data_IF_050615357537
#
_entry.id   IF_050615357537
#
_cell.length_a   1.000
_cell.length_b   1.000
_cell.length_c   1.000
_cell.angle_alpha   90.00
_cell.angle_beta   90.00
_cell.angle_gamma   90.00
#
_symmetry.space_group_name_H-M   'P 1'
#
loop_
_entity.id
_entity.type
_entity.pdbx_description
1 polymer ?
#
# COMPACT_ATOMS: atom_id res chain seq x y z
N UNK A 1 -24.44 -20.99 -5.07
CA UNK A 1 -24.97 -20.55 -3.78
C UNK A 1 -24.57 -21.57 -2.87
N UNK A 2 -23.31 -21.35 -2.39
CA UNK A 2 -22.72 -22.48 -1.78
C UNK A 2 -23.61 -22.42 -0.20
N UNK A 3 -24.62 -22.05 -0.02
CA UNK A 3 -25.07 -21.57 1.66
C UNK A 3 -26.23 -23.15 1.51
N UNK A 4 -26.67 -23.63 0.94
CA UNK A 4 -27.79 -24.52 0.67
C UNK A 4 -27.12 -26.02 0.61
N UNK A 5 -25.68 -26.42 0.73
CA UNK A 5 -25.38 -27.79 0.69
C UNK A 5 -24.88 -28.46 1.78
N UNK A 6 -24.78 -27.72 3.30
CA UNK A 6 -24.72 -28.35 4.32
C UNK A 6 -23.27 -28.70 4.59
N UNK A 7 -22.21 -28.48 3.77
CA UNK A 7 -20.65 -28.69 4.42
C UNK A 7 -19.91 -27.11 4.61
N UNK A 8 -20.48 -26.35 5.23
CA UNK A 8 -19.86 -25.44 5.35
C UNK A 8 -18.46 -25.49 6.59
N UNK A 9 -17.27 -26.03 6.60
CA UNK A 9 -16.20 -26.42 7.29
C UNK A 9 -16.01 -25.18 8.48
N UNK A 10 -16.34 -24.72 9.11
CA UNK A 10 -15.97 -23.70 11.00
C UNK A 10 -14.90 -23.32 10.04
N UNK A 11 -15.34 -21.49 10.20
CA UNK A 11 -14.37 -20.71 9.89
C UNK A 11 -13.14 -21.21 10.86
N UNK A 12 -11.96 -21.47 10.58
CA UNK A 12 -10.76 -21.63 11.08
C UNK A 12 -10.20 -20.43 12.11
N UNK A 13 -10.33 -20.25 13.10
CA UNK A 13 -9.45 -19.35 13.75
C UNK A 13 -8.14 -19.09 14.07
N UNK A 14 -7.22 -20.31 13.77
CA UNK A 14 -6.15 -19.87 14.30
C UNK A 14 -5.09 -21.00 12.71
N UNK A 15 -4.12 -20.16 12.29
CA UNK A 15 -3.47 -20.58 11.46
C UNK A 15 -2.96 -21.44 11.46
N UNK A 16 -3.29 -22.66 10.43
CA UNK A 16 -2.43 -24.01 10.78
C UNK A 16 -0.99 -23.83 10.39
N UNK A 17 0.41 -24.24 11.13
CA UNK A 17 1.45 -23.62 11.00
C UNK A 17 2.38 -25.15 11.03
N UNK A 18 1.91 -25.85 10.07
CA UNK A 18 2.40 -27.33 9.46
C UNK A 18 4.25 -27.28 9.37
N UNK A 19 4.14 -25.88 8.46
CA UNK A 19 5.55 -25.93 7.65
C UNK A 19 6.20 -24.59 8.26
N UNK A 20 7.62 -24.29 7.85
CA UNK A 20 8.12 -23.56 8.03
C UNK A 20 7.51 -22.49 6.86
N UNK A 21 7.37 -22.70 5.68
CA UNK A 21 7.02 -22.07 4.75
C UNK A 21 5.62 -20.99 5.36
N UNK A 22 4.67 -22.03 5.70
CA UNK A 22 3.77 -21.49 6.21
C UNK A 22 3.70 -20.60 7.47
N UNK A 23 4.65 -20.79 8.17
CA UNK A 23 4.95 -19.24 9.23
C UNK A 23 5.67 -18.09 8.21
N UNK A 24 6.77 -18.12 7.52
CA UNK A 24 7.17 -17.14 6.66
C UNK A 24 6.03 -16.51 5.99
N UNK A 25 4.97 -17.00 5.76
CA UNK A 25 3.73 -16.50 4.57
C UNK A 25 3.58 -15.26 6.15
N UNK A 26 3.06 -15.63 6.97
CA UNK A 26 2.74 -14.77 7.93
C UNK A 26 3.34 -13.22 8.16
N UNK A 27 4.65 -12.75 7.46
CA UNK A 27 5.34 -12.02 7.14
C UNK A 27 5.13 -11.52 6.59
N UNK A 28 4.43 -11.93 5.35
CA UNK A 28 3.99 -10.87 4.40
C UNK A 28 2.38 -10.10 4.50
N UNK A 29 2.15 -10.31 5.57
CA UNK A 29 1.03 -9.58 6.07
C UNK A 29 1.91 -7.95 6.53
N UNK A 30 3.02 -7.91 7.27
CA UNK A 30 3.82 -7.34 8.11
C UNK A 30 4.19 -5.93 6.94
N UNK A 31 4.36 -5.82 5.19
CA UNK A 31 4.04 -4.67 4.00
C UNK A 31 2.28 -4.30 3.98
N UNK A 32 1.51 -5.01 4.05
CA UNK A 32 0.10 -4.45 3.74
C UNK A 32 -0.50 -4.17 5.08
N UNK A 33 -0.10 -4.48 6.39
CA UNK A 33 -0.46 -4.08 7.77
C UNK A 33 0.54 -2.57 7.70
N UNK A 34 1.28 -2.65 7.38
CA UNK A 34 2.32 -1.22 7.87
C UNK A 34 1.33 -0.12 6.83
N UNK A 35 1.28 -0.43 5.25
CA UNK A 35 0.34 0.65 4.41
C UNK A 35 -0.88 0.28 5.14
N UNK A 36 -1.75 -0.12 5.84
CA UNK A 36 -3.18 -0.17 6.35
C UNK A 36 -3.09 0.80 7.53
N UNK A 37 -1.95 0.59 7.92
CA UNK A 37 -1.63 1.66 9.46
C UNK A 37 -1.27 3.22 9.05
N UNK A 38 -0.48 3.52 8.00
CA UNK A 38 -0.44 4.55 7.31
C UNK A 38 -1.37 5.18 6.41
N UNK A 39 -2.61 4.48 6.19
CA UNK A 39 -3.86 5.17 5.56
C UNK A 39 -4.92 4.73 6.84
N UNK A 40 -4.65 4.50 8.09
CA UNK A 40 -5.90 4.70 8.92
C UNK A 40 -5.13 4.78 10.21
N UNK A 41 -4.52 5.11 10.59
CA UNK A 41 -3.58 5.67 11.80
C UNK A 41 -5.08 6.54 12.89
N UNK A 42 -6.09 7.16 12.16
CA UNK A 42 -6.73 7.82 12.96
C UNK A 42 -8.01 6.92 13.33
N UNK A 43 -8.36 5.72 12.95
CA UNK A 43 -9.92 4.71 12.25
C UNK A 43 -10.38 4.61 14.01
N UNK A 44 -9.63 4.29 14.67
CA UNK A 44 -9.82 3.45 15.85
C UNK A 44 -10.30 4.78 17.57
N UNK A 45 -10.06 5.77 17.06
CA UNK A 45 -10.62 7.28 17.46
C UNK A 45 -11.75 7.03 17.26
N UNK A 46 -12.03 7.44 15.56
CA UNK A 46 -12.89 7.81 14.72
C UNK A 46 -14.46 6.77 15.70
N UNK A 47 -14.13 5.44 15.20
CA UNK A 47 -14.63 4.39 15.79
C UNK A 47 -15.48 4.94 17.22
N UNK A 48 -14.97 5.14 18.12
CA UNK A 48 -15.03 5.41 19.58
C UNK A 48 -15.78 6.42 19.71
N UNK A 49 -15.23 7.45 19.13
CA UNK A 49 -16.01 8.30 19.08
C UNK A 49 -18.24 7.95 18.77
N UNK A 50 -18.03 7.08 17.36
CA UNK A 50 -19.65 7.20 16.51
C UNK A 50 -19.90 6.11 16.89
N UNK A 51 -19.56 5.33 18.58
CA UNK A 51 -20.27 4.10 18.88
C UNK A 51 -22.04 4.64 19.23
N UNK A 52 -22.72 5.34 19.42
CA UNK A 52 -23.81 5.47 19.92
C UNK A 52 -25.02 5.49 18.43
N UNK A 53 -24.29 5.17 16.90
CA UNK A 53 -25.34 4.99 16.01
C UNK A 53 -25.52 3.75 15.00
N UNK A 54 -25.90 2.59 15.75
CA UNK A 54 -25.17 1.45 14.93
C UNK A 54 -25.66 1.39 13.55
N UNK A 55 -27.26 1.76 13.26
CA UNK A 55 -27.52 1.24 11.69
C UNK A 55 -26.94 2.60 10.58
N UNK A 56 -26.99 3.79 10.70
CA UNK A 56 -26.85 4.70 10.06
C UNK A 56 -25.27 4.76 9.40
N UNK A 57 -24.16 4.22 10.78
CA UNK A 57 -22.73 4.16 10.39
C UNK A 57 -22.39 3.05 8.91
N UNK A 58 -22.67 2.36 8.59
CA UNK A 58 -22.60 1.64 7.46
C UNK A 58 -22.78 2.35 6.13
N UNK A 59 -23.75 3.41 5.83
CA UNK A 59 -24.50 3.88 4.83
C UNK A 59 -23.17 4.99 4.90
N UNK A 60 -22.79 5.43 6.09
CA UNK A 60 -22.20 7.20 6.23
C UNK A 60 -20.71 7.00 5.88
N UNK A 61 -20.17 5.13 6.28
CA UNK A 61 -18.93 4.87 6.10
C UNK A 61 -18.89 4.52 4.57
N UNK A 62 -19.73 3.69 3.78
CA UNK A 62 -19.77 3.95 2.72
C UNK A 62 -19.47 4.80 2.23
N UNK A 63 -20.54 5.85 2.10
CA UNK A 63 -20.57 7.39 1.36
C UNK A 63 -18.98 8.15 1.27
N UNK A 64 -18.68 8.07 2.62
CA UNK A 64 -17.08 8.21 2.73
C UNK A 64 -16.55 8.18 2.31
N UNK A 65 -16.14 6.60 2.00
CA UNK A 65 -15.51 5.77 1.37
C UNK A 65 -15.14 6.29 0.18
N UNK A 66 -17.17 6.16 -0.46
CA UNK A 66 -16.73 6.14 -2.31
C UNK A 66 -16.23 7.97 -2.50
N UNK A 67 -16.80 8.82 -1.53
CA UNK A 67 -16.30 9.90 -2.04
C UNK A 67 -14.70 10.42 -1.71
N UNK A 68 -13.73 9.35 -0.77
CA UNK A 68 -12.86 9.45 -0.85
C UNK A 68 -11.70 8.92 -1.79
N UNK A 69 -11.98 7.92 -2.36
CA UNK A 69 -11.77 7.21 -3.76
C UNK A 69 -12.27 8.80 -5.22
N UNK A 70 -13.32 8.83 -4.88
CA UNK A 70 -13.50 10.03 -5.53
C UNK A 70 -12.67 11.29 -5.82
N UNK A 71 -12.08 11.42 -4.84
CA UNK A 71 -11.41 12.73 -4.84
C UNK A 71 -9.76 12.31 -4.80
N UNK A 72 -9.64 11.25 -3.92
CA UNK A 72 -7.73 10.66 -4.04
C UNK A 72 -7.29 10.20 -5.36
N UNK A 73 -8.32 9.68 -6.07
CA UNK A 73 -7.94 8.86 -7.13
C UNK A 73 -7.67 10.07 -8.42
N UNK A 74 -8.46 11.17 -8.43
CA UNK A 74 -7.87 12.16 -9.96
C UNK A 74 -6.26 12.70 -9.52
N UNK A 75 -6.46 13.21 -7.97
CA UNK A 75 -5.23 13.89 -7.35
C UNK A 75 -3.87 12.95 -7.80
N UNK A 76 -3.95 11.82 -7.27
CA UNK A 76 -2.89 10.64 -7.53
C UNK A 76 -2.66 10.65 -9.36
N UNK A 77 -3.99 10.22 -9.95
CA UNK A 77 -3.87 10.60 -10.94
C UNK A 77 -3.08 11.93 -11.85
N UNK A 78 -3.15 12.81 -11.69
CA UNK A 78 -2.70 14.30 -11.86
C UNK A 78 -1.41 14.05 -11.68
N UNK A 79 -1.10 14.13 -10.42
CA UNK A 79 0.71 13.80 -9.91
C UNK A 79 1.35 12.73 -10.79
N UNK A 80 1.09 11.67 -10.69
CA UNK A 80 2.05 10.71 -11.65
C UNK A 80 2.36 11.42 -13.10
N UNK A 81 0.87 12.37 -14.02
CA UNK A 81 0.90 12.65 -15.01
C UNK A 81 2.24 13.68 -15.02
N UNK A 82 2.24 14.80 -14.21
CA UNK A 82 3.22 15.57 -13.70
C UNK A 82 4.67 15.11 -14.05
N UNK A 83 4.70 13.93 -13.04
CA UNK A 83 5.77 13.71 -12.71
C UNK A 83 6.83 12.86 -14.08
N UNK A 84 5.92 12.03 -15.04
CA UNK A 84 6.20 11.39 -15.99
C UNK A 84 5.82 12.29 -17.07
N UNK A 85 5.56 13.23 -17.22
CA UNK A 85 5.80 14.73 -18.24
C UNK A 85 7.29 14.86 -18.10
N UNK A 86 7.81 15.18 -16.78
CA UNK A 86 8.97 15.54 -16.23
C UNK A 86 9.69 15.04 -16.45
N UNK A 87 9.82 13.61 -16.28
CA UNK A 87 10.62 12.49 -16.26
C UNK A 87 11.06 12.65 -18.36
N UNK A 88 9.93 12.60 -18.95
CA UNK A 88 10.02 11.92 -20.36
C UNK A 88 10.16 13.74 -21.37
N UNK A 89 10.08 14.51 -20.96
CA UNK A 89 9.98 15.99 -21.38
C UNK A 89 10.61 16.90 -20.70
N UNK A 90 12.08 16.98 -20.43
CA UNK A 90 12.32 17.46 -19.06
C UNK A 90 12.86 19.49 -19.40
N UNK A 91 12.97 19.82 -20.95
CA UNK A 91 12.79 20.84 -21.93
C UNK A 91 11.42 21.33 -22.08
N UNK A 92 10.25 20.80 -22.45
CA UNK A 92 9.51 20.85 -22.43
C UNK A 92 8.24 22.20 -22.08
N UNK A 93 7.76 23.02 -22.82
CA UNK A 93 6.65 23.87 -22.39
C UNK A 93 5.79 23.04 -21.67
N UNK A 94 5.37 24.07 -20.50
CA UNK A 94 3.92 23.35 -19.55
C UNK A 94 3.05 22.34 -20.06
N UNK A 95 2.76 21.71 -19.71
CA UNK A 95 1.75 20.64 -19.97
C UNK A 95 0.38 21.25 -20.20
N UNK A 96 0.34 22.10 -19.13
CA UNK A 96 -1.25 22.46 -19.46
C UNK A 96 -0.83 23.44 -20.70
N UNK A 97 -0.08 24.01 -21.42
CA UNK A 97 -0.30 24.57 -22.82
C UNK A 97 -0.22 23.87 -23.89
N UNK A 98 0.13 22.31 -23.48
CA UNK A 98 0.11 21.30 -24.82
C UNK A 98 -1.10 20.05 -24.92
N UNK A 99 -2.31 20.71 -25.49
CA UNK A 99 -3.50 19.64 -25.31
C UNK A 99 -3.32 18.14 -25.57
N UNK A 100 -2.51 18.08 -26.60
CA UNK A 100 -2.04 17.21 -27.62
C UNK A 100 -1.18 16.20 -26.78
N UNK A 101 0.26 16.65 -25.75
CA UNK A 101 0.81 16.04 -25.04
C UNK A 101 0.14 15.26 -23.82
N UNK A 102 -0.83 16.50 -23.44
CA UNK A 102 -1.77 15.88 -22.24
C UNK A 102 -2.76 14.86 -22.49
N UNK A 103 -3.20 14.81 -23.55
CA UNK A 103 -4.54 13.55 -23.73
C UNK A 103 -3.93 12.50 -24.12
N UNK A 104 -2.25 12.62 -25.01
CA UNK A 104 -1.73 11.66 -25.07
C UNK A 104 -1.43 10.62 -23.88
N UNK A 105 -0.22 11.27 -22.78
CA UNK A 105 -0.36 10.97 -21.57
C UNK A 105 -1.36 10.36 -21.12
N UNK A 106 -2.76 10.80 -20.96
CA UNK A 106 -3.74 10.94 -19.99
C UNK A 106 -4.13 9.30 -20.43
N UNK A 107 -4.18 9.05 -21.94
CA UNK A 107 -4.32 7.76 -22.87
C UNK A 107 -4.11 6.48 -22.39
N UNK A 108 -2.37 6.96 -22.41
CA UNK A 108 -1.66 5.72 -22.33
C UNK A 108 -1.03 5.39 -20.75
N UNK A 109 -1.53 6.71 -19.78
CA UNK A 109 -1.50 6.19 -18.07
C UNK A 109 -2.68 5.36 -18.06
N UNK A 110 -3.88 5.61 -19.24
CA UNK A 110 -5.19 4.90 -18.90
C UNK A 110 -4.85 3.56 -19.34
N UNK A 111 -4.92 3.48 -20.07
CA UNK A 111 -3.86 1.92 -21.08
C UNK A 111 -3.12 1.03 -19.98
N UNK A 112 -2.35 1.59 -19.92
CA UNK A 112 -1.33 0.98 -19.03
C UNK A 112 -1.94 0.41 -17.65
N UNK A 113 -2.54 1.57 -16.95
CA UNK A 113 -3.04 1.24 -15.81
C UNK A 113 -4.03 0.03 -16.04
N UNK A 114 -5.08 -0.25 -17.00
CA UNK A 114 -6.02 -1.02 -17.06
C UNK A 114 -5.73 -2.13 -17.29
N UNK A 115 -4.93 -1.92 -18.06
CA UNK A 115 -3.71 -3.59 -18.65
C UNK A 115 -3.24 -4.15 -17.33
N UNK A 116 -2.47 -3.25 -16.38
CA UNK A 116 -2.00 -3.57 -15.41
C UNK A 116 -2.84 -4.20 -14.52
N UNK A 117 -4.13 -3.65 -14.32
CA UNK A 117 -5.01 -4.25 -14.07
C UNK A 117 -5.81 -5.78 -14.34
N UNK A 118 -5.78 -5.62 -15.32
CA UNK A 118 -6.39 -7.05 -15.96
C UNK A 118 -5.64 -8.40 -15.16
N UNK A 119 -4.10 -8.12 -15.08
CA UNK A 119 -3.07 -8.95 -14.97
C UNK A 119 -2.82 -9.36 -13.28
N UNK A 120 -3.72 -8.83 -12.43
CA UNK A 120 -3.42 -8.75 -10.68
C UNK A 120 -5.08 -9.49 -10.62
N UNK A 121 -4.51 -11.22 -10.27
CA UNK A 121 -5.56 -12.00 -9.92
C UNK A 121 -6.07 -11.86 -8.26
N UNK A 122 -5.71 -10.89 -7.64
CA UNK A 122 -6.17 -10.61 -5.91
C UNK A 122 -5.55 -9.36 -5.81
N UNK A 123 -6.46 -8.95 -5.00
CA UNK A 123 -6.30 -6.86 -4.54
C UNK A 123 -4.94 -7.21 -3.54
N UNK A 124 -5.01 -8.62 -2.74
CA UNK A 124 -3.71 -8.73 -1.72
C UNK A 124 -2.62 -8.53 -2.50
N UNK A 125 -2.41 -9.13 -3.47
CA UNK A 125 -1.19 -8.69 -4.36
C UNK A 125 -1.05 -7.44 -4.67
N UNK A 126 -1.53 -5.93 -4.88
CA UNK A 126 -1.47 -5.19 -4.68
C UNK A 126 -1.03 -3.98 -3.58
N UNK A 127 -2.09 -4.72 -2.66
CA UNK A 127 -1.57 -4.47 -1.15
C UNK A 127 0.03 -4.79 -1.02
N UNK A 128 0.04 -5.77 -0.85
CA UNK A 128 1.45 -6.44 -0.77
C UNK A 128 2.64 -5.61 -1.16
N UNK A 129 2.42 -5.52 -2.69
CA UNK A 129 3.36 -4.98 -3.55
C UNK A 129 3.40 -3.53 -3.13
N UNK A 130 2.22 -2.77 -3.23
CA UNK A 130 2.43 -1.36 -2.70
C UNK A 130 3.16 -0.77 -1.16
N UNK A 131 2.34 -2.13 -0.30
CA UNK A 131 3.13 -2.12 0.94
C UNK A 131 4.68 -2.43 1.54
N UNK A 132 4.99 -3.02 0.38
CA UNK A 132 6.72 -3.96 0.30
C UNK A 132 7.44 -2.36 -0.42
N UNK A 133 6.65 -1.49 -1.40
CA UNK A 133 8.04 -0.73 -1.85
C UNK A 133 7.49 0.56 -1.29
N UNK A 134 6.28 1.64 -1.31
CA UNK A 134 6.26 2.78 -0.47
C UNK A 134 5.87 2.43 0.56
N UNK A 135 4.74 1.91 1.27
CA UNK A 135 4.59 1.23 2.57
C UNK A 135 6.14 1.73 3.22
N UNK A 136 6.74 0.76 3.24
CA UNK A 136 8.36 0.42 3.78
C UNK A 136 9.06 1.35 3.61
N UNK A 137 9.36 1.99 2.75
CA UNK A 137 9.93 3.20 1.88
C UNK A 137 9.81 4.65 2.93
N UNK A 138 8.09 4.96 3.04
CA UNK A 138 7.89 6.04 3.93
C UNK A 138 7.94 5.55 5.49
N UNK A 139 7.73 4.26 5.42
CA UNK A 139 7.43 4.20 7.16
C UNK A 139 8.63 3.69 8.22
N UNK A 140 9.43 2.70 6.87
CA UNK A 140 10.99 2.62 7.80
C UNK A 140 12.16 3.48 7.24
N UNK A 141 12.17 2.98 6.04
CA UNK A 141 13.21 3.70 5.10
C UNK A 141 14.02 4.91 5.15
N UNK A 142 12.48 5.63 5.23
CA UNK A 142 12.97 7.61 5.01
C UNK A 142 13.49 8.20 6.76
N UNK A 143 12.59 7.50 7.86
CA UNK A 143 12.51 7.87 8.91
C UNK A 143 14.76 6.92 9.15
N UNK A 144 14.66 5.92 9.17
CA UNK A 144 15.85 5.47 9.39
C UNK A 144 17.01 6.20 8.72
N UNK A 145 16.89 6.97 7.38
CA UNK A 145 17.84 7.23 7.03
C UNK A 145 18.35 9.14 7.38
N UNK A 146 17.16 9.02 7.75
CA UNK A 146 16.97 10.48 8.49
C UNK A 146 17.92 10.52 9.67
N UNK A 147 17.60 9.95 10.32
CA UNK A 147 18.15 9.13 11.44
C UNK A 147 19.84 9.25 11.52
N UNK A 148 20.36 7.91 10.12
CA UNK A 148 21.60 7.54 10.28
C UNK A 148 22.30 9.04 9.62
N UNK A 149 21.60 9.67 8.60
CA UNK A 149 22.26 11.18 7.86
C UNK A 149 22.24 12.00 9.35
N UNK A 150 22.88 12.11 10.36
CA UNK A 150 22.87 12.83 11.48
C UNK A 150 23.69 14.24 11.18
N UNK A 151 23.26 15.01 10.43
CA UNK A 151 24.38 16.38 10.51
C UNK A 151 24.58 17.39 11.85
N UNK A 152 23.61 16.78 12.35
CA UNK A 152 23.42 18.08 13.46
C UNK A 152 23.74 17.21 15.02
N UNK A 153 23.94 15.74 14.68
CA UNK A 153 24.49 15.11 16.50
C UNK A 153 23.52 15.06 17.45
N UNK A 154 22.46 14.72 16.65
CA UNK A 154 21.09 14.73 17.68
C UNK A 154 20.75 13.58 17.84
N UNK A 155 21.18 12.29 16.47
CA UNK A 155 20.98 11.47 17.09
C UNK A 155 21.49 10.08 17.88
N UNK A 156 21.01 9.77 18.96
CA UNK A 156 21.65 9.01 19.86
C UNK A 156 22.43 7.30 19.04
N UNK A 157 23.26 7.14 19.76
CA UNK A 157 24.11 5.53 19.06
C UNK A 157 22.26 4.83 19.12
N UNK A 158 21.51 4.92 20.14
CA UNK A 158 20.84 4.13 20.33
C UNK A 158 19.86 4.46 18.94
N UNK A 159 19.36 5.09 18.95
CA UNK A 159 19.12 5.96 17.48
C UNK A 159 19.29 5.26 16.15
N UNK A 160 20.71 5.57 15.77
CA UNK A 160 21.41 5.18 15.10
C UNK A 160 20.91 3.28 14.88
N UNK A 161 21.29 2.87 16.23
CA UNK A 161 20.95 1.35 15.64
C UNK A 161 19.62 0.51 15.32
N UNK A 162 18.77 1.91 15.85
CA UNK A 162 17.25 1.15 15.78
C UNK A 162 17.25 2.02 14.20
N UNK A 163 17.75 2.56 13.78
CA UNK A 163 17.64 3.12 11.74
C UNK A 163 18.25 1.68 10.93
N UNK A 164 19.20 1.36 11.43
CA UNK A 164 19.65 0.04 10.93
C UNK A 164 18.90 -1.20 11.12
N UNK A 165 18.39 -1.13 11.86
CA UNK A 165 17.54 -2.37 12.68
C UNK A 165 16.24 -2.72 11.93
N UNK A 166 15.74 -1.18 11.28
CA UNK A 166 14.55 -0.44 10.24
C UNK A 166 14.63 -1.03 9.09
N UNK A 167 16.07 -0.49 8.43
CA UNK A 167 16.58 -0.89 7.00
C UNK A 167 16.45 -2.39 7.13
N UNK A 168 17.21 -3.32 8.02
CA UNK A 168 17.20 -4.77 7.76
C UNK A 168 15.89 -5.06 7.77
N UNK A 169 15.21 -4.82 8.64
CA UNK A 169 13.44 -5.06 8.65
C UNK A 169 13.31 -5.09 7.04
N UNK A 170 13.16 -3.65 6.44
CA UNK A 170 12.51 -3.35 5.07
C UNK A 170 12.71 -4.48 4.10
N UNK A 171 14.44 -4.73 4.59
CA UNK A 171 15.14 -5.65 3.20
C UNK A 171 14.37 -6.62 3.61
N UNK A 172 14.31 -7.54 4.72
CA UNK A 172 14.01 -8.74 4.99
C UNK A 172 12.34 -9.03 4.40
N UNK A 173 11.47 -7.43 4.96
CA UNK A 173 10.15 -7.95 4.64
C UNK A 173 9.99 -7.62 3.31
N UNK A 174 10.53 -7.08 2.64
CA UNK A 174 10.35 -6.93 1.24
C UNK A 174 10.68 -8.43 0.22
N UNK A 175 11.86 -9.17 0.64
CA UNK A 175 12.34 -10.23 0.37
C UNK A 175 11.24 -11.52 -0.06
N UNK A 176 10.73 -11.40 1.69
CA UNK A 176 9.83 -12.36 1.65
C UNK A 176 8.65 -12.10 1.36
N UNK A 177 8.17 -10.74 0.99
CA UNK A 177 7.05 -10.59 -0.03
C UNK A 177 7.11 -11.28 -1.78
N UNK A 178 8.55 -11.03 -1.79
CA UNK A 178 8.74 -11.48 -3.04
C UNK A 178 8.30 -12.94 -3.22
N UNK A 179 9.51 -13.21 -2.12
CA UNK A 179 9.30 -15.32 -2.08
C UNK A 179 8.19 -15.45 -2.04
N UNK A 180 7.27 -14.96 -1.53
CA UNK A 180 5.86 -15.75 -1.12
C UNK A 180 5.37 -15.89 -2.17
N UNK A 181 5.08 -14.29 -3.08
CA UNK A 181 4.38 -14.57 -4.37
C UNK A 181 5.48 -15.28 -5.70
N UNK A 182 6.30 -15.70 -5.22
CA UNK A 182 6.79 -16.22 -6.50
C UNK A 182 6.62 -17.91 -6.10
N UNK A 183 6.35 -18.15 -4.65
CA UNK A 183 6.16 -19.68 -4.84
C UNK A 183 4.51 -19.83 -4.81
N UNK A 184 3.59 -18.53 -5.24
CA UNK A 184 2.21 -19.07 -5.07
C UNK A 184 2.09 -19.20 -6.75
N UNK A 185 2.76 -18.49 -7.72
CA UNK A 185 2.99 -18.87 -8.88
C UNK A 185 3.15 -20.16 -9.54
N UNK A 186 3.94 -21.11 -8.68
CA UNK A 186 4.15 -22.61 -9.22
C UNK A 186 3.14 -23.75 -8.27
#
# INVERSE_FOLDING_TARGET
MKIFDGNVELPRWLPNVTDVTSFLKHFTAVPVLLLAYICHYNAHRITKELQDTSEMHSIVVRICYAIHIMLVAPIIAFGLRLNLDGLLFPSAKPLVLDNKRFTILTVVLIALIFIGATFIPSIWDVFQFGGATTGLSIALIFPAAVALKDRHGIATKKDSILGIFMVVLAIFSSALAIYSDAYSLF
#
